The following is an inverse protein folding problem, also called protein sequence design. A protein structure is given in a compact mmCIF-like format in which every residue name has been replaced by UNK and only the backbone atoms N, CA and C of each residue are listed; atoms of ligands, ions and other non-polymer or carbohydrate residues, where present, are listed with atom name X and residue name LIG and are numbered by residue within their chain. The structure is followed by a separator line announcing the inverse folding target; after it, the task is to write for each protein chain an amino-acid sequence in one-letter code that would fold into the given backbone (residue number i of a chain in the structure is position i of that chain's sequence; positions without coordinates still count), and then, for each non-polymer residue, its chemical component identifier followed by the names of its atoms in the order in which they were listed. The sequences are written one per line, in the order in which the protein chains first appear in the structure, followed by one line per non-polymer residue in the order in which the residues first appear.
data_IF_602546764216
#
_entry.id   IF_602546764216
#
_cell.length_a   1.000
_cell.length_b   1.000
_cell.length_c   1.000
_cell.angle_alpha   90.00
_cell.angle_beta   90.00
_cell.angle_gamma   90.00
#
_symmetry.space_group_name_H-M   'P 1'
#
loop_
_entity.id
_entity.type
_entity.pdbx_description
1 polymer ?
#
# COMPACT_ATOMS: atom_id res chain seq x y z
N UNK A 1 -10.12 -6.07 -9.67
CA UNK A 1 -9.12 -5.60 -8.73
C UNK A 1 -9.20 -4.57 -8.19
N UNK A 2 -9.16 -4.58 -6.50
CA UNK A 2 -9.22 -2.70 -5.95
C UNK A 2 -7.77 -3.16 -5.41
N UNK A 3 -7.78 -1.81 -5.10
CA UNK A 3 -6.18 -1.86 -4.17
C UNK A 3 -6.26 -1.08 -3.01
N UNK A 4 -5.83 -1.11 -1.96
CA UNK A 4 -5.99 -0.50 -0.30
C UNK A 4 -4.01 0.01 -0.31
N UNK A 5 -4.65 1.24 0.50
CA UNK A 5 -2.98 1.48 1.11
C UNK A 5 -3.09 1.43 2.50
N UNK A 6 -1.92 1.22 2.94
CA UNK A 6 -1.87 0.71 4.57
C UNK A 6 -0.72 2.09 5.05
N UNK A 7 -0.82 3.10 5.33
CA UNK A 7 0.17 3.91 6.21
C UNK A 7 0.67 3.45 7.42
N UNK A 8 1.40 3.49 8.00
CA UNK A 8 1.77 2.94 8.91
C UNK A 8 2.78 4.12 10.05
N UNK A 9 2.24 4.65 10.89
CA UNK A 9 3.24 5.19 11.94
C UNK A 9 3.91 4.60 12.66
N UNK A 10 5.44 4.09 12.59
CA UNK A 10 5.96 3.61 13.88
C UNK A 10 6.20 4.05 15.10
N UNK A 11 6.43 5.79 15.16
CA UNK A 11 6.32 6.51 15.76
C UNK A 11 5.07 6.90 17.01
N UNK A 12 4.02 6.67 16.45
CA UNK A 12 2.85 7.03 17.24
C UNK A 12 2.10 5.38 17.24
N UNK A 13 2.75 4.51 16.52
CA UNK A 13 2.17 3.12 16.47
C UNK A 13 0.70 2.89 15.57
N UNK A 14 -0.14 3.83 14.86
CA UNK A 14 -0.67 4.02 14.44
C UNK A 14 -1.16 3.54 13.00
N UNK A 15 -2.09 2.97 12.10
CA UNK A 15 -2.21 2.53 11.11
C UNK A 15 -3.37 3.32 10.20
N UNK A 16 -3.24 3.71 9.17
CA UNK A 16 -4.49 4.29 8.17
C UNK A 16 -4.64 3.22 6.92
N UNK A 17 -6.02 3.11 6.60
CA UNK A 17 -6.28 2.36 5.53
C UNK A 17 -6.96 3.34 4.33
N UNK A 18 -6.28 2.86 3.61
CA UNK A 18 -7.48 3.54 2.31
C UNK A 18 -7.88 2.43 1.67
N UNK A 19 -8.89 2.04 1.44
CA UNK A 19 -9.34 1.05 0.52
C UNK A 19 -10.22 1.63 -0.72
N UNK A 20 -10.61 0.72 -1.62
CA UNK A 20 -11.61 0.62 -2.88
C UNK A 20 -10.48 1.86 -3.81
N UNK A 21 -9.29 2.29 -3.94
CA UNK A 21 -8.29 2.65 -4.88
C UNK A 21 -8.72 2.00 -6.26
N UNK A 22 -8.84 2.62 -7.22
CA UNK A 22 -7.86 2.20 -8.63
C UNK A 22 -6.58 2.41 -8.36
N UNK A 23 -5.81 1.60 -8.97
CA UNK A 23 -4.07 1.55 -9.05
C UNK A 23 -3.12 2.41 -9.08
N UNK A 24 -3.71 3.56 -9.86
CA UNK A 24 -2.81 4.74 -10.27
C UNK A 24 -3.35 5.88 -9.12
N UNK A 25 -4.50 5.84 -8.55
CA UNK A 25 -4.73 6.56 -7.67
C UNK A 25 -4.04 5.99 -6.12
N UNK A 26 -3.89 4.62 -5.85
CA UNK A 26 -2.79 3.86 -5.23
C UNK A 26 -1.66 4.27 -4.90
N UNK A 27 -0.74 4.21 -6.49
CA UNK A 27 -0.11 4.29 -6.60
C UNK A 27 0.50 6.12 -6.43
N UNK A 28 -0.48 7.19 -6.97
CA UNK A 28 0.03 8.73 -6.54
C UNK A 28 0.12 8.53 -4.77
N UNK A 29 -1.47 8.40 -4.09
CA UNK A 29 -1.41 8.33 -2.66
C UNK A 29 -0.27 7.69 -2.00
N UNK A 30 0.27 6.96 -1.98
CA UNK A 30 1.37 6.19 -1.86
C UNK A 30 2.69 7.07 -1.70
N UNK A 31 3.15 7.75 -3.42
CA UNK A 31 4.00 8.10 -3.72
C UNK A 31 3.26 9.46 -2.84
N UNK A 32 2.67 10.53 -2.26
CA UNK A 32 2.63 11.52 -1.39
C UNK A 32 3.01 11.15 -0.14
N UNK A 33 2.40 9.62 0.71
CA UNK A 33 2.28 9.65 1.74
C UNK A 33 3.93 9.32 1.86
N UNK A 34 4.90 8.22 1.20
CA UNK A 34 5.91 7.93 1.10
C UNK A 34 7.06 9.16 0.89
N UNK A 35 7.00 10.34 1.06
CA UNK A 35 7.53 11.88 1.08
C UNK A 35 7.83 11.94 2.68
N UNK A 36 6.73 11.34 3.48
CA UNK A 36 7.21 11.49 5.02
C UNK A 36 8.08 9.93 5.29
N UNK A 37 9.38 10.26 5.92
CA UNK A 37 10.52 8.94 5.30
C UNK A 37 10.19 8.42 7.01
N UNK A 38 9.17 9.19 7.90
CA UNK A 38 8.97 8.40 9.18
C UNK A 38 7.74 7.73 8.94
N UNK A 39 6.91 7.35 8.01
CA UNK A 39 5.87 6.63 7.83
C UNK A 39 6.29 5.37 6.98
N UNK A 40 5.97 4.13 7.21
CA UNK A 40 6.06 3.34 5.73
C UNK A 40 4.84 3.17 5.05
N UNK A 41 4.60 2.94 4.04
CA UNK A 41 3.40 2.71 3.10
C UNK A 41 3.57 1.79 2.28
N UNK A 42 2.44 1.18 2.03
CA UNK A 42 2.31 -0.23 1.29
C UNK A 42 0.92 0.02 0.74
N UNK A 43 0.97 -0.72 -0.41
CA UNK A 43 -0.32 -1.18 -1.30
C UNK A 43 -0.51 -2.45 -0.81
N UNK A 44 -1.70 -2.53 -0.58
CA UNK A 44 -2.39 -4.21 -0.80
C UNK A 44 -3.02 -4.40 -1.92
N UNK A 45 -3.46 -5.04 -2.64
CA UNK A 45 -4.27 -5.38 -4.04
C UNK A 45 -5.22 -6.67 -3.36
N UNK A 46 -6.35 -6.40 -3.82
CA UNK A 46 -7.57 -7.93 -4.34
C UNK A 46 -8.18 -8.27 -5.83
N UNK A 47 -7.40 -9.05 -5.71
CA UNK A 47 -8.02 -9.37 -7.40
C UNK A 47 -9.60 -9.82 -7.47
N UNK A 48 -10.24 -10.36 -8.75
CA UNK A 48 -11.94 -10.55 -8.75
C UNK A 48 -12.09 -12.34 -8.34
N UNK A 49 -10.78 -13.00 -8.41
CA UNK A 49 -10.55 -14.15 -8.05
C UNK A 49 -10.46 -14.11 -6.26
N UNK A 50 -10.24 -13.40 -5.49
CA UNK A 50 -10.06 -12.91 -4.01
C UNK A 50 -8.54 -12.88 -3.87
N UNK A 51 -7.33 -13.39 -4.69
CA UNK A 51 -6.33 -13.22 -4.24
C UNK A 51 -5.68 -12.21 -3.97
N UNK A 52 -4.77 -12.16 -3.17
CA UNK A 52 -4.44 -10.67 -2.10
C UNK A 52 -2.90 -10.48 -2.33
N UNK A 53 -2.26 -9.71 -2.89
CA UNK A 53 -0.64 -9.16 -2.55
C UNK A 53 -0.78 -7.69 -2.76
N UNK A 54 0.89 -7.75 -2.44
CA UNK A 54 1.33 -6.04 -2.48
C UNK A 54 1.88 -5.45 -3.73
N UNK A 55 1.60 -4.38 -3.41
CA UNK A 55 1.99 -3.48 -4.91
C UNK A 55 3.30 -2.39 -4.59
N UNK A 56 4.42 -2.62 -5.02
CA UNK A 56 5.81 -1.95 -4.15
C UNK A 56 6.33 -1.05 -5.69
N UNK A 57 7.18 -0.68 -5.79
CA UNK A 57 7.98 0.52 -6.99
C UNK A 57 8.27 -0.30 -7.73
N UNK A 58 8.70 -1.86 -7.65
CA UNK A 58 9.46 -2.83 -9.14
C UNK A 58 7.60 -3.80 -9.45
N UNK A 59 6.83 -3.77 -8.81
CA UNK A 59 5.68 -4.31 -8.76
C UNK A 59 4.55 -5.02 -7.99
N UNK A 60 4.13 -6.05 -8.90
CA UNK A 60 3.22 -6.83 -7.57
C UNK A 60 4.33 -8.00 -6.98
N UNK A 61 3.92 -8.11 -5.80
CA UNK A 61 4.49 -9.34 -4.82
C UNK A 61 3.54 -9.78 -4.01
N UNK A 62 4.37 -11.41 -3.95
CA UNK A 62 3.35 -11.82 -2.81
C UNK A 62 4.27 -11.89 -1.00
N UNK A 63 5.05 -11.58 -1.11
CA UNK A 63 5.99 -10.96 0.30
C UNK A 63 4.79 -10.11 1.00
N UNK A 64 4.14 -10.45 2.25
CA UNK A 64 3.33 -9.83 3.04
C UNK A 64 4.22 -8.72 3.78
N UNK A 65 4.52 -7.63 4.36
CA UNK A 65 3.88 -6.36 4.01
C UNK A 65 4.25 -5.79 2.32
N UNK A 66 5.18 -6.58 1.98
CA UNK A 66 6.26 -5.96 1.01
C UNK A 66 7.81 -4.88 1.36
N UNK A 67 8.51 -4.56 0.48
CA UNK A 67 8.62 -3.60 1.13
C UNK A 67 8.27 -2.12 0.95
N UNK A 68 8.19 -1.19 1.43
CA UNK A 68 7.48 -0.15 1.30
C UNK A 68 7.90 0.72 0.15
N UNK A 69 7.13 1.70 -0.02
CA UNK A 69 6.86 2.54 -1.44
C UNK A 69 7.76 3.84 -0.61
#
# INVERSE_FOLDING_TARGET
MTYKIIVRDPSEGTEIYLDNLAKEQAIKEAEERAKDSTKQVYISFVDDEGHGGYLNRDGATCNCPGEPW
#
